data_IF_043187094648
#
_entry.id   IF_043187094648
#
_cell.length_a   1.000
_cell.length_b   1.000
_cell.length_c   1.000
_cell.angle_alpha   90.00
_cell.angle_beta   90.00
_cell.angle_gamma   90.00
#
_symmetry.space_group_name_H-M   'P 1'
#
loop_
_entity.id
_entity.type
_entity.pdbx_description
1 polymer ?
#
# COMPACT_ATOMS: atom_id res chain seq x y z
N UNK A 1 -22.16 10.43 -3.46
CA UNK A 1 -21.03 11.38 -2.95
C UNK A 1 -21.35 12.46 -1.96
N UNK A 2 -22.64 12.43 -1.72
CA UNK A 2 -23.40 13.86 -0.93
C UNK A 2 -24.31 12.77 0.28
N UNK A 3 -22.99 12.28 0.90
CA UNK A 3 -23.94 12.14 2.54
C UNK A 3 -23.17 11.19 3.54
N UNK A 4 -21.99 12.55 3.83
CA UNK A 4 -21.17 12.00 5.16
C UNK A 4 -21.75 12.92 6.10
N UNK A 5 -22.48 12.32 7.25
CA UNK A 5 -23.10 12.69 8.10
C UNK A 5 -21.82 13.27 9.24
N UNK A 6 -21.48 14.26 9.41
CA UNK A 6 -20.92 14.69 11.08
C UNK A 6 -20.47 13.74 11.92
N UNK A 7 -18.98 13.13 11.16
CA UNK A 7 -18.22 12.88 12.51
C UNK A 7 -17.98 13.80 12.91
N UNK A 8 -17.40 14.30 14.20
CA UNK A 8 -17.27 15.29 15.09
C UNK A 8 -15.59 14.92 15.12
N UNK A 9 -14.85 14.90 13.95
CA UNK A 9 -13.36 15.05 14.24
C UNK A 9 -13.01 16.01 15.15
N UNK A 10 -13.52 15.99 16.55
CA UNK A 10 -12.56 16.57 17.18
C UNK A 10 -11.39 16.43 17.61
N UNK A 11 -10.05 17.79 17.14
CA UNK A 11 -8.80 16.93 17.22
C UNK A 11 -9.05 17.09 18.36
N UNK A 12 -7.85 15.92 18.57
CA UNK A 12 -7.77 14.80 20.50
C UNK A 12 -6.64 15.77 20.41
N UNK A 13 -6.67 17.34 20.67
CA UNK A 13 -5.77 18.08 21.48
C UNK A 13 -5.39 17.90 23.00
N UNK A 14 -5.22 16.49 23.05
CA UNK A 14 -4.94 16.02 24.61
C UNK A 14 -3.80 15.18 25.10
N UNK A 15 -2.28 15.58 25.19
CA UNK A 15 -1.67 14.43 25.70
C UNK A 15 -1.43 13.47 24.71
N UNK A 16 -0.33 13.27 23.83
CA UNK A 16 -0.09 12.23 23.07
C UNK A 16 0.14 11.04 23.71
N UNK A 17 -0.98 10.36 23.57
CA UNK A 17 -1.29 8.96 23.64
C UNK A 17 -0.28 8.10 23.29
N UNK A 18 0.22 7.11 24.04
CA UNK A 18 1.90 5.92 23.23
C UNK A 18 1.05 5.65 21.89
N UNK A 19 2.02 5.11 20.85
CA UNK A 19 1.12 4.26 19.93
C UNK A 19 0.94 2.98 20.20
N UNK A 20 0.22 2.10 19.98
CA UNK A 20 -0.25 0.59 19.92
C UNK A 20 1.43 -0.19 19.71
N UNK A 21 2.00 0.40 18.50
CA UNK A 21 3.27 -0.44 18.30
C UNK A 21 4.24 0.06 19.67
N UNK A 22 4.49 1.59 19.79
CA UNK A 22 5.34 1.68 21.01
C UNK A 22 5.05 0.87 22.37
N UNK A 23 3.83 0.73 22.63
CA UNK A 23 3.28 0.08 23.88
C UNK A 23 3.84 -1.44 23.89
N UNK A 24 3.64 -1.72 22.53
CA UNK A 24 3.61 -3.42 22.17
C UNK A 24 5.25 -4.10 22.14
N UNK A 25 6.35 -2.72 21.94
CA UNK A 25 7.78 -2.87 21.71
C UNK A 25 8.47 -2.40 22.91
N UNK A 26 7.71 -2.16 24.14
CA UNK A 26 8.48 -1.91 25.45
C UNK A 26 9.34 -3.01 25.92
N UNK A 27 10.48 -2.45 26.27
CA UNK A 27 11.21 -3.67 26.68
C UNK A 27 11.01 -4.17 27.82
N UNK A 28 10.96 -5.40 28.70
CA UNK A 28 10.60 -6.48 29.42
C UNK A 28 10.36 -5.49 30.62
N UNK A 29 9.18 -5.18 30.90
CA UNK A 29 8.82 -4.12 31.97
C UNK A 29 9.44 -4.36 33.46
N UNK A 30 10.15 -3.04 33.09
CA UNK A 30 11.22 -2.81 34.57
C UNK A 30 10.06 -2.33 35.88
N UNK A 31 9.70 -2.92 36.97
CA UNK A 31 9.18 -2.57 37.90
C UNK A 31 8.94 -0.94 38.23
N UNK A 32 9.81 -0.63 37.44
CA UNK A 32 9.28 1.05 37.30
C UNK A 32 8.37 1.43 36.11
N UNK A 33 8.16 0.82 34.79
CA UNK A 33 7.74 0.67 33.92
C UNK A 33 5.84 0.41 34.34
N UNK A 34 6.13 -0.45 34.91
CA UNK A 34 4.94 -1.42 35.43
C UNK A 34 3.76 -0.45 36.28
N UNK A 35 4.51 0.75 37.35
CA UNK A 35 3.99 1.27 37.56
C UNK A 35 3.67 2.55 36.94
N UNK A 36 3.63 3.10 36.42
CA UNK A 36 3.47 3.90 34.95
C UNK A 36 2.19 3.67 34.44
N UNK A 37 1.11 4.43 34.39
CA UNK A 37 -0.17 4.35 33.85
C UNK A 37 0.20 5.35 32.59
N UNK A 38 -0.06 4.57 31.43
CA UNK A 38 -0.37 4.85 29.91
C UNK A 38 -1.77 5.15 29.70
N UNK A 39 -1.76 5.66 28.19
CA UNK A 39 -2.74 6.21 27.86
C UNK A 39 -2.30 6.14 26.41
N UNK A 40 -3.33 4.86 25.69
CA UNK A 40 -3.74 4.62 24.78
C UNK A 40 -4.97 4.47 23.78
N UNK A 41 -4.64 4.93 22.13
CA UNK A 41 -6.31 5.74 22.03
C UNK A 41 -6.07 4.76 20.75
N UNK A 42 -7.52 4.47 20.17
CA UNK A 42 -7.57 3.95 19.27
C UNK A 42 -9.04 3.14 18.61
N UNK A 43 -8.85 2.24 18.20
CA UNK A 43 -10.26 1.50 17.78
C UNK A 43 -10.47 -0.05 18.40
N UNK A 44 -11.68 -0.60 18.58
CA UNK A 44 -11.98 -1.49 19.21
C UNK A 44 -12.00 -2.50 18.04
N UNK A 45 -11.51 -3.31 17.74
CA UNK A 45 -11.29 -4.68 16.74
C UNK A 45 -11.94 -5.84 17.12
N UNK A 46 -12.06 -6.23 18.16
CA UNK A 46 -12.56 -7.39 19.03
C UNK A 46 -12.81 -7.07 20.74
N UNK A 47 -14.22 -7.65 21.11
CA UNK A 47 -14.91 -7.55 22.18
C UNK A 47 -15.28 -8.85 22.83
N UNK A 48 -14.74 -9.06 23.61
CA UNK A 48 -15.16 -10.52 25.07
C UNK A 48 -15.08 -10.09 25.68
N UNK A 49 -16.34 -10.11 26.05
CA UNK A 49 -17.21 -10.41 27.58
C UNK A 49 -17.24 -11.26 28.74
N UNK A 50 -16.55 -11.42 29.33
CA UNK A 50 -17.04 -12.37 30.71
C UNK A 50 -17.09 -11.88 31.95
N UNK A 51 -18.00 -12.60 32.81
CA UNK A 51 -18.76 -12.78 34.01
C UNK A 51 -18.41 -11.50 34.95
N UNK A 52 -16.61 -11.70 34.99
CA UNK A 52 -15.71 -10.83 35.79
C UNK A 52 -15.16 -9.75 34.99
N UNK A 53 -14.39 -9.87 33.59
CA UNK A 53 -13.71 -9.21 33.20
C UNK A 53 -14.34 -8.85 31.58
N UNK A 54 -13.62 -7.98 30.88
CA UNK A 54 -14.20 -7.65 29.56
C UNK A 54 -12.49 -7.54 28.60
N UNK A 55 -12.46 -8.11 27.70
CA UNK A 55 -10.82 -7.87 27.31
C UNK A 55 -11.22 -7.47 25.83
N UNK A 56 -10.45 -6.31 25.17
CA UNK A 56 -10.64 -5.84 23.81
C UNK A 56 -9.79 -5.96 23.05
N UNK A 57 -9.50 -5.74 21.84
CA UNK A 57 -8.05 -5.59 21.22
C UNK A 57 -8.35 -4.07 20.51
N UNK A 58 -7.07 -3.21 20.65
CA UNK A 58 -7.48 -1.95 20.48
C UNK A 58 -6.51 -1.51 19.51
N UNK A 59 -6.77 -1.26 18.30
CA UNK A 59 -5.38 -0.72 16.94
C UNK A 59 -5.77 0.23 16.65
N UNK A 60 -4.72 1.30 16.28
CA UNK A 60 -4.18 2.39 16.17
C UNK A 60 -4.00 2.63 14.70
N UNK A 61 -3.77 1.13 13.89
CA UNK A 61 -2.86 1.19 12.81
C UNK A 61 -1.34 1.06 12.87
N UNK A 62 -0.85 1.57 13.77
CA UNK A 62 0.82 1.75 13.74
C UNK A 62 1.18 0.22 13.94
N UNK A 63 0.53 -0.59 14.57
CA UNK A 63 0.74 -2.41 14.15
C UNK A 63 0.12 -3.36 13.18
N UNK A 64 0.90 -4.30 13.27
CA UNK A 64 -0.12 -5.60 12.28
C UNK A 64 -0.65 -6.15 13.84
N UNK A 65 -0.45 -5.80 15.07
CA UNK A 65 -0.84 -6.76 16.08
C UNK A 65 -1.72 -5.42 16.93
N UNK A 66 -2.85 -5.72 17.47
CA UNK A 66 -3.33 -5.17 18.08
C UNK A 66 -3.29 -5.34 19.81
N UNK A 67 -3.60 -4.27 20.49
CA UNK A 67 -3.05 -4.14 22.23
C UNK A 67 -4.12 -4.75 22.84
N UNK A 68 -4.11 -5.69 23.51
CA UNK A 68 -5.28 -6.61 24.44
C UNK A 68 -5.23 -5.44 25.21
N UNK A 69 -6.84 -4.95 25.96
CA UNK A 69 -6.91 -4.08 26.69
C UNK A 69 -7.98 -5.27 27.74
N UNK A 70 -7.72 -4.99 29.35
CA UNK A 70 -8.42 -6.03 30.81
C UNK A 70 -8.70 -5.39 30.62
N UNK A 71 -10.28 -5.34 31.04
CA UNK A 71 -11.58 -4.75 31.55
C UNK A 71 -11.55 -5.23 33.10
N UNK A 72 -11.45 -4.99 34.32
CA UNK A 72 -12.22 -5.73 35.10
C UNK A 72 -13.13 -5.07 36.38
N UNK A 73 -13.02 -3.93 36.32
CA UNK A 73 -14.19 -3.02 36.59
C UNK A 73 -15.56 -2.95 36.19
N UNK A 74 -16.50 -3.01 36.74
CA UNK A 74 -17.71 -3.30 36.25
C UNK A 74 -18.40 -2.28 35.83
N UNK A 75 -18.44 -0.94 36.55
CA UNK A 75 -18.91 0.32 35.82
C UNK A 75 -17.70 0.75 34.11
N UNK A 76 -16.75 0.09 34.27
CA UNK A 76 -16.08 0.82 32.75
C UNK A 76 -16.58 -0.73 31.87
N UNK A 77 -16.89 -2.10 32.38
CA UNK A 77 -17.45 -3.05 31.14
C UNK A 77 -18.42 -2.94 30.76
N UNK A 78 -19.50 -2.01 31.34
CA UNK A 78 -21.27 -1.33 31.25
C UNK A 78 -21.11 -0.39 30.29
N UNK A 79 -19.72 0.37 30.16
CA UNK A 79 -20.17 1.74 29.49
C UNK A 79 -20.47 1.63 27.76
N UNK A 80 -21.88 2.45 28.21
CA UNK A 80 -22.66 2.53 26.54
C UNK A 80 -22.15 3.11 25.19
N UNK A 81 -21.60 2.00 24.45
CA UNK A 81 -21.22 2.69 23.14
C UNK A 81 -19.50 1.71 23.26
N UNK A 82 -19.20 0.96 24.03
CA UNK A 82 -18.68 0.01 23.85
C UNK A 82 -18.26 -1.17 22.84
N UNK A 83 -18.07 -1.27 22.22
CA UNK A 83 -18.58 -2.25 20.84
C UNK A 83 -17.42 -2.04 20.36
N UNK A 84 -17.44 -3.22 19.44
CA UNK A 84 -16.74 -3.03 18.18
C UNK A 84 -16.63 -2.20 16.97
N UNK A 85 -15.46 -1.85 16.51
CA UNK A 85 -15.01 -0.41 15.65
C UNK A 85 -15.12 0.75 16.29
N UNK A 86 -15.83 0.98 17.65
CA UNK A 86 -15.97 2.22 18.40
C UNK A 86 -14.60 2.94 18.61
N UNK A 87 -14.22 4.17 18.84
CA UNK A 87 -12.81 5.12 19.36
C UNK A 87 -12.82 5.34 20.53
N UNK A 88 -11.95 4.80 20.96
CA UNK A 88 -12.12 4.70 22.87
C UNK A 88 -10.40 5.07 23.06
N UNK A 89 -10.45 5.67 24.30
CA UNK A 89 -9.37 6.15 24.69
C UNK A 89 -9.18 5.69 26.25
N UNK A 90 -8.24 4.75 26.60
CA UNK A 90 -7.70 4.02 27.50
C UNK A 90 -7.05 4.67 28.49
N UNK A 91 -7.39 4.75 29.55
CA UNK A 91 -6.17 4.90 30.79
C UNK A 91 -6.04 3.36 31.71
N UNK A 92 -4.67 3.20 31.70
CA UNK A 92 -4.04 2.13 32.04
C UNK A 92 -3.05 1.80 33.00
N UNK A 93 -2.32 0.14 33.28
CA UNK A 93 -1.52 0.05 33.85
C UNK A 93 -0.99 -0.81 32.98
N UNK A 94 0.39 -0.93 32.18
CA UNK A 94 0.64 -1.86 30.85
C UNK A 94 1.47 -3.04 31.95
N UNK A 95 1.34 -4.40 31.94
CA UNK A 95 1.57 -5.26 32.46
C UNK A 95 1.85 -6.77 31.70
N UNK A 96 2.54 -7.04 32.19
CA UNK A 96 3.26 -8.57 31.40
C UNK A 96 1.79 -9.39 31.30
N UNK A 97 1.60 -9.81 29.89
CA UNK A 97 1.00 -10.95 29.39
C UNK A 97 0.37 -12.06 29.97
N UNK A 98 -0.16 -12.99 30.21
CA UNK A 98 0.19 -14.57 30.59
C UNK A 98 -0.01 -14.94 29.28
N UNK A 99 -0.10 -14.48 28.39
CA UNK A 99 -0.36 -14.97 26.95
C UNK A 99 0.78 -15.21 26.42
N UNK A 100 1.84 -16.70 25.81
CA UNK A 100 2.49 -16.42 24.89
C UNK A 100 2.56 -15.66 23.39
N UNK A 101 0.91 -15.26 22.92
CA UNK A 101 1.17 -14.62 21.93
C UNK A 101 0.86 -13.37 21.67
N UNK A 102 1.23 -12.78 23.12
CA UNK A 102 1.09 -11.13 23.38
C UNK A 102 2.09 -10.27 24.89
N UNK A 103 2.99 -9.86 24.66
CA UNK A 103 4.22 -9.82 25.41
C UNK A 103 3.33 -9.04 26.67
N UNK A 104 2.82 -7.91 26.07
CA UNK A 104 1.81 -6.89 27.67
C UNK A 104 0.43 -6.96 27.24
N UNK A 105 -0.33 -6.65 28.46
CA UNK A 105 -1.61 -5.83 27.82
C UNK A 105 -1.97 -4.82 28.99
N UNK A 106 -2.76 -3.88 29.11
CA UNK A 106 -3.57 -3.07 29.40
C UNK A 106 -4.60 -3.08 30.14
N UNK A 107 -4.28 -3.30 31.71
CA UNK A 107 -5.07 -3.11 32.46
C UNK A 107 -6.02 -1.60 32.58
N UNK A 108 -7.13 -1.69 32.49
CA UNK A 108 -7.77 -0.49 32.17
C UNK A 108 -8.33 0.28 33.67
N UNK A 109 -7.80 1.31 33.93
CA UNK A 109 -8.31 2.10 34.84
C UNK A 109 -9.10 3.33 34.84
N UNK A 110 -9.36 3.23 33.96
CA UNK A 110 -10.55 4.90 32.58
C UNK A 110 -10.63 4.54 31.46
N UNK A 111 -11.75 4.46 30.77
CA UNK A 111 -12.21 4.42 29.64
C UNK A 111 -12.86 5.32 29.09
N UNK A 112 -12.61 6.13 28.17
CA UNK A 112 -13.21 7.54 27.28
C UNK A 112 -13.75 7.19 25.95
N UNK A 113 -14.78 6.68 25.81
CA UNK A 113 -15.31 6.61 24.37
C UNK A 113 -15.80 7.73 23.61
N UNK A 114 -14.70 8.06 22.64
CA UNK A 114 -14.81 8.84 21.69
C UNK A 114 -15.25 8.90 21.01
N UNK A 115 -16.14 8.19 20.30
CA UNK A 115 -17.08 7.74 18.92
C UNK A 115 -17.36 6.66 19.11
N UNK A 116 -18.93 5.87 19.70
CA UNK A 116 -19.53 4.74 19.63
C UNK A 116 -19.91 4.42 17.88
N UNK A 117 -19.83 3.13 17.76
CA UNK A 117 -19.93 2.60 16.31
C UNK A 117 -21.30 1.68 16.55
N UNK A 118 -22.04 1.82 15.13
CA UNK A 118 -23.25 1.56 14.71
C UNK A 118 -22.65 0.14 14.66
N UNK A 119 -22.73 -1.13 15.37
CA UNK A 119 -22.49 -1.90 15.00
C UNK A 119 -23.17 -3.25 13.40
N UNK A 120 -24.37 -2.66 13.62
CA UNK A 120 -25.78 -3.55 12.50
C UNK A 120 -25.11 -2.68 11.74
N UNK A 121 -24.40 -1.93 11.04
CA UNK A 121 -24.54 -0.58 10.10
C UNK A 121 -23.72 -0.75 9.21
N UNK A 122 -22.02 -0.92 10.68
CA UNK A 122 -20.99 -1.59 9.71
C UNK A 122 -20.63 -2.67 8.71
N UNK A 123 -19.99 -2.48 7.38
CA UNK A 123 -20.32 -3.34 6.48
C UNK A 123 -19.22 -4.18 6.39
N UNK A 124 -18.10 -4.17 7.39
CA UNK A 124 -17.15 -5.62 7.71
C UNK A 124 -17.69 -6.05 8.88
N UNK A 125 -18.78 -7.24 9.00
CA UNK A 125 -18.95 -8.23 9.99
C UNK A 125 -18.03 -8.56 10.65
N UNK A 126 -17.56 -9.00 11.99
CA UNK A 126 -16.72 -9.63 12.85
C UNK A 126 -16.85 -11.24 12.55
N UNK A 127 -15.83 -11.96 12.09
CA UNK A 127 -15.97 -13.38 11.69
C UNK A 127 -16.66 -13.52 10.11
N UNK A 128 -17.19 -12.46 9.73
CA UNK A 128 -17.69 -12.95 8.38
C UNK A 128 -16.85 -12.75 6.77
N UNK A 129 -16.81 -13.79 6.19
CA UNK A 129 -16.39 -13.64 4.96
C UNK A 129 -16.69 -12.59 3.52
N UNK A 130 -15.81 -11.31 3.93
CA UNK A 130 -16.27 -10.30 3.08
C UNK A 130 -16.10 -10.43 1.43
N UNK A 131 -16.33 -10.75 0.76
CA UNK A 131 -16.21 -10.40 -0.87
C UNK A 131 -15.55 -9.59 -0.82
N UNK A 132 -14.55 -9.79 -2.00
CA UNK A 132 -13.55 -8.53 -2.42
C UNK A 132 -14.35 -7.76 -2.85
N UNK A 133 -14.97 -7.34 -3.43
CA UNK A 133 -15.96 -6.32 -4.10
C UNK A 133 -16.59 -5.31 -2.89
N UNK A 134 -16.76 -6.01 -1.88
CA UNK A 134 -17.36 -5.47 -0.78
C UNK A 134 -16.56 -4.58 -0.38
N UNK A 135 -15.02 -4.69 -0.20
CA UNK A 135 -14.04 -3.92 -0.08
C UNK A 135 -13.92 -2.57 -1.00
N UNK A 136 -13.96 -3.00 -2.44
CA UNK A 136 -14.24 -1.68 -3.53
C UNK A 136 -15.61 -1.11 -3.00
N UNK A 137 -16.72 -1.45 -2.83
CA UNK A 137 -17.58 -0.33 -2.33
C UNK A 137 -17.38 0.54 -1.40
N UNK A 138 -16.43 -0.04 -0.31
CA UNK A 138 -16.26 0.94 0.86
C UNK A 138 -14.90 1.15 1.19
N UNK A 139 -14.12 1.72 0.10
CA UNK A 139 -12.95 1.64 -0.02
C UNK A 139 -12.21 2.86 1.74
N UNK A 140 -13.08 3.85 1.68
CA UNK A 140 -12.83 4.79 3.24
C UNK A 140 -12.35 3.54 4.63
N UNK A 141 -13.20 2.49 4.61
CA UNK A 141 -13.20 1.65 5.57
C UNK A 141 -12.01 0.75 5.50
N UNK A 142 -11.13 0.58 4.32
CA UNK A 142 -10.37 -0.95 4.17
C UNK A 142 -8.97 -0.63 5.00
N UNK A 143 -8.28 0.68 5.56
CA UNK A 143 -7.62 1.02 6.08
C UNK A 143 -7.85 -0.06 7.40
N UNK A 144 -8.92 -0.06 8.16
CA UNK A 144 -9.61 -0.40 9.08
C UNK A 144 -9.17 -2.45 9.14
N UNK A 145 -8.96 -2.92 8.04
CA UNK A 145 -8.95 -4.06 7.68
C UNK A 145 -7.45 -5.08 7.66
N UNK A 146 -7.15 -5.68 8.44
CA UNK A 146 -5.82 -6.37 8.95
C UNK A 146 -4.93 -6.19 7.46
N UNK A 147 -5.58 -7.37 6.62
CA UNK A 147 -5.00 -7.29 5.12
C UNK A 147 -4.30 -6.13 4.66
N UNK A 148 -5.19 -4.97 4.46
CA UNK A 148 -5.08 -3.86 3.55
C UNK A 148 -4.42 -2.87 4.39
N UNK A 149 -4.50 -2.92 6.03
CA UNK A 149 -3.40 -2.12 6.93
C UNK A 149 -2.03 -2.38 6.55
N UNK A 150 -1.75 -3.21 6.55
CA UNK A 150 -0.61 -4.80 6.59
C UNK A 150 0.12 -4.51 5.39
N UNK A 151 -0.30 -4.60 4.20
CA UNK A 151 -0.20 -4.05 2.72
C UNK A 151 0.16 -2.48 2.68
N UNK A 152 -0.33 -1.74 3.55
CA UNK A 152 -0.33 -0.18 3.25
C UNK A 152 0.55 0.28 4.24
N UNK A 153 1.29 -0.68 5.56
CA UNK A 153 2.44 -0.24 5.90
C UNK A 153 3.87 -1.05 5.08
N UNK A 154 3.65 -2.07 4.44
CA UNK A 154 4.64 -2.67 3.73
C UNK A 154 4.83 -2.03 2.83
N UNK A 155 3.78 -1.09 1.90
CA UNK A 155 4.10 -0.47 0.52
C UNK A 155 4.60 1.21 1.10
N UNK A 156 4.23 1.61 2.09
CA UNK A 156 5.52 2.59 3.13
C UNK A 156 6.56 2.25 3.24
N UNK A 157 6.92 1.04 3.62
CA UNK A 157 8.16 0.95 4.18
C UNK A 157 9.20 0.40 2.75
N UNK A 158 8.13 -0.09 1.91
CA UNK A 158 8.97 -0.11 0.29
C UNK A 158 9.08 0.86 -0.22
N UNK A 159 7.82 2.04 -0.23
CA UNK A 159 8.77 3.56 -0.41
C UNK A 159 9.91 3.92 0.18
N UNK A 160 9.60 4.21 1.49
CA UNK A 160 11.10 4.62 1.97
C UNK A 160 12.41 4.37 1.73
N UNK A 161 12.22 2.26 1.75
CA UNK A 161 13.66 2.03 1.42
C UNK A 161 13.89 2.06 -0.18
N UNK A 162 13.28 2.52 -0.95
CA UNK A 162 13.51 3.10 -2.57
C UNK A 162 14.10 4.32 -2.05
N UNK A 163 13.65 5.32 -1.82
CA UNK A 163 14.59 6.40 -1.47
C UNK A 163 15.49 6.30 -1.15
N UNK A 164 15.89 5.46 0.10
CA UNK A 164 16.85 5.70 0.90
C UNK A 164 17.91 4.81 0.14
N UNK A 165 17.84 3.88 -0.98
CA UNK A 165 18.68 3.19 -1.95
C UNK A 165 19.05 4.17 -2.60
N UNK A 166 18.19 5.02 -3.31
CA UNK A 166 18.48 6.31 -4.23
C UNK A 166 19.17 7.37 -3.67
N UNK A 167 18.93 7.54 -2.24
CA UNK A 167 19.68 8.59 -1.64
C UNK A 167 21.16 8.28 -1.68
N UNK A 168 21.33 6.49 -1.15
CA UNK A 168 22.68 6.35 -0.66
C UNK A 168 23.47 5.93 -2.12
N UNK A 169 23.11 5.76 -3.56
CA UNK A 169 23.73 5.92 -4.42
C UNK A 169 23.75 7.19 -5.33
N UNK A 170 23.97 8.51 -4.46
CA UNK A 170 23.82 9.73 -4.90
C UNK A 170 22.69 10.15 -6.43
N UNK A 171 21.47 9.79 -6.30
CA UNK A 171 20.77 10.32 -7.14
C UNK A 171 19.91 11.35 -6.43
N UNK A 172 19.31 12.42 -7.54
CA UNK A 172 18.64 13.60 -6.95
C UNK A 172 16.92 12.95 -7.06
N UNK A 173 15.94 13.50 -6.27
CA UNK A 173 14.89 12.99 -6.95
C UNK A 173 14.15 14.58 -7.12
N UNK A 174 13.58 14.15 -8.71
CA UNK A 174 13.03 15.35 -9.07
C UNK A 174 11.44 14.74 -9.66
N UNK A 175 10.84 16.19 -8.99
CA UNK A 175 9.39 15.72 -9.47
C UNK A 175 9.51 16.37 -11.11
N UNK A 176 8.73 15.28 -12.08
CA UNK A 176 8.99 15.17 -12.78
C UNK A 176 7.21 15.80 -13.07
N UNK A 177 7.02 16.90 -14.38
CA UNK A 177 5.49 17.41 -14.68
C UNK A 177 4.18 16.14 -14.70
N UNK A 178 3.10 16.11 -14.81
CA UNK A 178 1.80 15.39 -14.55
C UNK A 178 1.49 15.50 -15.89
N UNK A 179 0.76 16.89 -16.04
CA UNK A 179 0.55 17.46 -17.33
C UNK A 179 1.44 17.73 -18.35
N UNK A 180 1.41 17.17 -19.42
CA UNK A 180 2.14 17.11 -21.23
C UNK A 180 1.71 16.84 -21.95
N UNK A 181 2.55 17.95 -22.98
CA UNK A 181 2.29 18.02 -24.03
C UNK A 181 3.25 16.90 -24.71
N UNK A 182 4.04 15.88 -24.34
CA UNK A 182 5.09 15.05 -24.78
C UNK A 182 4.35 13.96 -24.71
N UNK A 183 4.05 12.88 -25.80
CA UNK A 183 4.29 11.50 -25.94
C UNK A 183 5.61 10.46 -25.72
N UNK A 184 5.79 10.48 -24.11
CA UNK A 184 6.86 9.63 -23.98
C UNK A 184 6.92 7.92 -24.56
N UNK A 185 5.76 7.42 -24.90
CA UNK A 185 5.87 5.92 -25.16
C UNK A 185 5.20 5.92 -26.40
N UNK A 186 4.84 6.73 -27.18
CA UNK A 186 4.08 6.70 -28.70
C UNK A 186 3.48 5.79 -29.09
N UNK A 187 1.76 5.67 -27.83
CA UNK A 187 0.76 4.27 -28.12
C UNK A 187 -0.52 5.30 -27.79
N UNK A 188 -0.25 6.40 -27.91
CA UNK A 188 -1.51 7.13 -28.36
C UNK A 188 -2.78 6.99 -27.04
N UNK A 189 -2.61 6.06 -26.06
CA UNK A 189 -3.47 5.89 -25.01
C UNK A 189 -3.33 6.58 -23.91
N UNK A 190 -2.91 7.90 -23.90
CA UNK A 190 -3.10 8.51 -22.87
C UNK A 190 -4.42 9.69 -22.61
N UNK A 191 -4.85 9.66 -21.07
CA UNK A 191 -5.79 10.39 -20.73
C UNK A 191 -5.99 12.01 -21.65
N UNK A 192 -6.45 12.87 -21.95
CA UNK A 192 -6.52 14.01 -22.79
C UNK A 192 -7.25 14.83 -21.48
N UNK A 193 -6.43 16.00 -20.64
CA UNK A 193 -6.83 17.00 -20.11
C UNK A 193 -7.60 18.08 -20.78
N UNK A 194 -8.60 18.82 -20.37
CA UNK A 194 -9.59 20.01 -20.53
C UNK A 194 -9.82 20.91 -19.53
N UNK A 195 -10.18 22.18 -19.41
CA UNK A 195 -10.61 22.79 -18.67
C UNK A 195 -12.15 22.68 -18.34
N UNK A 196 -12.71 22.28 -17.31
CA UNK A 196 -14.16 21.99 -17.41
C UNK A 196 -15.38 23.49 -17.99
N UNK A 197 -14.82 24.72 -17.68
CA UNK A 197 -16.13 25.55 -17.96
C UNK A 197 -15.72 26.32 -19.14
N UNK A 198 -15.58 25.98 -20.48
CA UNK A 198 -15.46 26.24 -21.78
C UNK A 198 -17.20 26.33 -22.08
N UNK A 199 -17.50 27.45 -21.53
CA UNK A 199 -19.03 27.98 -21.82
C UNK A 199 -18.58 28.27 -23.82
N UNK A 200 -19.50 27.36 -24.54
CA UNK A 200 -19.41 27.33 -25.74
C UNK A 200 -19.69 28.30 -26.31
N UNK A 201 -18.32 29.16 -26.43
CA UNK A 201 -18.22 30.34 -28.09
C UNK A 201 -17.93 29.80 -28.88
N UNK A 202 -19.33 29.46 -29.68
CA UNK A 202 -19.05 28.49 -30.80
C UNK A 202 -18.37 28.61 -31.90
N UNK A 203 -17.52 29.91 -31.62
CA UNK A 203 -16.70 30.77 -33.77
C UNK A 203 -15.03 30.86 -32.95
N UNK A 204 -14.66 30.53 -31.80
CA UNK A 204 -13.75 30.65 -31.91
C UNK A 204 -12.68 29.12 -32.15
N UNK A 205 -11.54 28.59 -33.11
CA UNK A 205 -11.32 27.71 -32.26
C UNK A 205 -10.59 27.60 -31.14
N UNK A 206 -10.76 26.22 -30.43
CA UNK A 206 -10.60 26.33 -28.90
C UNK A 206 -9.18 26.35 -28.80
N UNK A 207 -9.14 27.65 -28.25
CA UNK A 207 -7.28 27.97 -27.49
C UNK A 207 -7.39 26.70 -26.31
N UNK A 208 -6.60 26.33 -26.65
CA UNK A 208 -6.31 25.18 -25.70
C UNK A 208 -5.55 26.18 -24.72
N UNK A 209 -5.36 25.46 -23.19
CA UNK A 209 -5.25 26.34 -22.23
C UNK A 209 -3.40 26.33 -22.27
N UNK A 210 -2.99 25.51 -22.57
CA UNK A 210 -1.28 25.57 -22.73
C UNK A 210 -0.83 25.63 -23.97
N UNK A 211 -1.96 26.65 -25.19
CA UNK A 211 -1.90 26.30 -25.97
C UNK A 211 -1.41 25.36 -26.96
N UNK A 212 -1.56 24.07 -26.40
CA UNK A 212 -1.27 22.90 -27.27
C UNK A 212 -2.26 22.03 -26.12
N UNK A 213 -2.54 20.28 -27.31
CA UNK A 213 -3.26 19.80 -25.98
C UNK A 213 -2.76 19.09 -25.47
N UNK A 214 -3.45 19.22 -24.05
CA UNK A 214 -2.33 18.69 -23.04
C UNK A 214 -3.20 17.04 -22.59
N UNK A 215 -1.96 15.66 -21.80
CA UNK A 215 -2.91 14.80 -21.21
C UNK A 215 -1.97 15.03 -20.00
N UNK A 216 -2.39 13.27 -19.38
CA UNK A 216 -1.98 12.94 -18.31
C UNK A 216 -0.64 11.85 -18.54
N UNK A 217 0.69 12.42 -17.98
CA UNK A 217 1.72 11.37 -18.80
C UNK A 217 1.74 9.99 -18.02
N UNK A 218 2.28 9.40 -19.30
CA UNK A 218 2.57 7.87 -19.19
C UNK A 218 3.86 7.71 -18.58
N UNK A 219 4.62 8.79 -18.54
CA UNK A 219 6.36 8.44 -17.66
C UNK A 219 6.69 9.75 -17.91
N UNK A 220 7.71 9.51 -16.86
CA UNK A 220 8.54 10.89 -16.81
C UNK A 220 10.13 10.87 -17.14
N UNK A 221 10.05 9.57 -17.89
CA UNK A 221 11.54 9.57 -18.41
C UNK A 221 12.18 10.81 -18.92
N UNK A 222 11.82 11.39 -20.24
CA UNK A 222 12.68 12.42 -20.85
C UNK A 222 12.72 13.42 -20.30
N UNK A 223 11.35 14.07 -19.28
CA UNK A 223 11.93 15.04 -18.14
C UNK A 223 13.60 14.43 -17.47
N UNK A 224 13.83 12.94 -16.83
CA UNK A 224 14.71 12.78 -16.17
C UNK A 224 16.14 12.69 -16.94
N UNK A 225 15.59 12.57 -18.39
CA UNK A 225 17.23 12.90 -19.51
C UNK A 225 17.88 14.37 -19.05
N UNK A 226 16.96 14.71 -19.27
CA UNK A 226 16.88 17.02 -19.03
C UNK A 226 17.89 17.11 -17.74
N UNK A 227 17.29 15.98 -16.57
CA UNK A 227 17.58 16.47 -15.21
C UNK A 227 19.01 15.71 -14.97
N UNK A 228 19.60 14.48 -15.51
CA UNK A 228 20.30 13.74 -15.58
C UNK A 228 21.76 14.18 -16.34
N UNK A 229 21.62 15.27 -17.40
CA UNK A 229 22.41 15.72 -18.02
C UNK A 229 22.99 17.33 -16.93
N UNK A 230 22.44 17.57 -16.01
CA UNK A 230 22.93 18.65 -15.07
C UNK A 230 23.29 17.58 -14.15
N UNK A 231 22.46 16.69 -13.45
CA UNK A 231 22.27 16.16 -12.27
C UNK A 231 23.29 15.17 -12.12
N UNK A 232 23.69 14.34 -13.21
CA UNK A 232 24.58 12.96 -13.34
C UNK A 232 23.39 11.72 -13.35
N UNK A 233 23.03 11.78 -11.86
CA UNK A 233 21.58 10.69 -11.61
C UNK A 233 20.46 11.43 -11.20
N UNK A 234 19.31 11.13 -11.54
CA UNK A 234 18.43 11.77 -11.57
C UNK A 234 17.36 10.47 -11.34
N UNK A 235 16.46 10.59 -10.54
CA UNK A 235 15.16 9.83 -10.38
C UNK A 235 13.82 10.01 -10.11
N UNK A 236 12.78 9.81 -10.24
CA UNK A 236 11.68 10.21 -9.53
C UNK A 236 10.41 9.23 -9.24
N UNK A 237 9.37 9.36 -8.27
CA UNK A 237 8.57 8.64 -7.74
C UNK A 237 7.33 9.24 -8.04
N UNK A 238 6.79 9.31 -9.26
CA UNK A 238 5.72 9.65 -9.66
C UNK A 238 4.56 9.10 -10.26
N UNK A 239 3.32 9.61 -9.82
CA UNK A 239 2.15 8.79 -10.82
C UNK A 239 1.74 9.23 -12.11
N UNK A 240 1.54 7.83 -12.52
CA UNK A 240 1.71 8.06 -14.25
C UNK A 240 0.06 7.35 -14.52
N UNK A 241 0.18 7.76 -15.62
CA UNK A 241 -1.68 7.44 -16.02
C UNK A 241 -1.50 6.63 -17.33
N UNK A 242 -2.45 5.16 -18.06
CA UNK A 242 -2.74 4.61 -18.97
C UNK A 242 -4.47 4.84 -19.32
N UNK A 243 -4.09 4.69 -20.10
CA UNK A 243 -5.82 5.02 -21.02
C UNK A 243 -6.04 3.74 -21.85
N UNK A 244 -5.71 2.33 -21.25
CA UNK A 244 -5.75 1.26 -21.87
C UNK A 244 -6.73 0.73 -20.89
N UNK A 245 -8.44 0.45 -22.07
CA UNK A 245 -9.10 -0.96 -21.62
C UNK A 245 -8.71 -2.01 -21.42
N UNK A 246 -7.76 -2.43 -20.67
CA UNK A 246 -7.83 -3.68 -20.12
C UNK A 246 -8.18 -3.87 -19.03
N UNK A 247 -9.23 -4.46 -18.46
CA UNK A 247 -9.50 -5.25 -17.19
C UNK A 247 -8.78 -6.62 -17.00
N UNK A 248 -7.16 -6.22 -16.55
CA UNK A 248 -7.23 -7.54 -16.04
C UNK A 248 -6.53 -7.62 -14.45
N UNK A 249 -6.09 -8.63 -13.54
CA UNK A 249 -5.62 -7.98 -12.36
C UNK A 249 -4.59 -7.46 -12.31
N UNK A 250 -3.83 -6.73 -13.59
CA UNK A 250 -2.63 -6.38 -13.18
C UNK A 250 -2.44 -5.04 -13.98
N UNK A 251 -3.59 -4.74 -14.09
CA UNK A 251 -2.99 -3.44 -15.13
C UNK A 251 -4.25 -2.40 -14.40
N UNK A 252 -3.62 -0.84 -14.24
CA UNK A 252 -4.47 -0.13 -13.17
C UNK A 252 -4.12 1.19 -14.37
N UNK A 253 -5.09 2.02 -14.61
CA UNK A 253 -5.62 3.30 -15.45
C UNK A 253 -4.59 4.50 -14.38
N UNK A 254 -4.26 3.85 -13.01
CA UNK A 254 -3.16 5.07 -12.13
C UNK A 254 -2.35 4.21 -11.53
N UNK A 255 -0.93 4.35 -11.45
CA UNK A 255 -0.13 3.85 -10.72
C UNK A 255 1.17 4.81 -10.40
N UNK A 256 1.95 4.24 -9.78
CA UNK A 256 2.79 4.90 -8.73
C UNK A 256 4.20 4.36 -9.72
N UNK A 257 4.74 5.12 -10.85
CA UNK A 257 6.52 4.92 -11.19
C UNK A 257 7.55 5.15 -10.64
N UNK A 258 8.47 4.56 -10.39
CA UNK A 258 10.01 5.12 -10.42
C UNK A 258 10.98 4.87 -11.72
N UNK A 259 10.94 5.62 -11.59
CA UNK A 259 11.78 5.75 -13.24
C UNK A 259 13.44 6.65 -12.03
N UNK A 260 14.67 6.04 -13.04
CA UNK A 260 15.82 6.62 -13.03
C UNK A 260 16.65 6.58 -14.17
N UNK A 261 17.48 7.98 -14.09
CA UNK A 261 18.57 8.40 -15.59
C UNK A 261 19.65 8.30 -14.72
N UNK A 262 20.38 7.43 -15.56
CA UNK A 262 21.95 7.68 -15.48
C UNK A 262 22.94 8.25 -16.40
N UNK A 263 23.71 9.25 -15.87
CA UNK A 263 24.58 9.53 -17.33
C UNK A 263 26.22 9.11 -17.63
N UNK A 264 26.62 8.42 -18.09
CA UNK A 264 27.66 8.01 -18.50
C UNK A 264 27.92 6.12 -18.04
N UNK A 265 26.28 5.95 -18.88
CA UNK A 265 26.30 4.34 -18.15
C UNK A 265 27.02 3.57 -19.39
N UNK A 266 28.15 2.84 -19.39
CA UNK A 266 28.59 2.96 -20.91
C UNK A 266 28.18 1.54 -21.55
N UNK A 267 27.46 0.65 -20.67
CA UNK A 267 27.39 -0.51 -20.95
C UNK A 267 25.47 -1.55 -20.28
N UNK A 268 25.14 -2.15 -20.99
CA UNK A 268 23.99 -2.82 -20.66
C UNK A 268 24.25 -3.41 -19.43
N UNK A 269 25.30 -4.08 -19.56
CA UNK A 269 25.41 -4.74 -18.31
C UNK A 269 25.36 -4.08 -16.44
N UNK A 270 26.34 -2.86 -16.49
CA UNK A 270 26.05 -2.25 -15.92
C UNK A 270 24.51 -1.87 -15.08
N UNK A 271 23.19 -1.44 -16.32
CA UNK A 271 22.12 -1.36 -15.37
C UNK A 271 21.62 -2.38 -15.11
N UNK A 272 21.97 -3.89 -15.67
CA UNK A 272 21.26 -4.69 -14.98
C UNK A 272 21.86 -5.32 -13.77
N UNK A 273 23.23 -4.95 -13.46
CA UNK A 273 23.79 -4.85 -12.19
C UNK A 273 22.75 -4.04 -11.24
N UNK A 274 22.80 -2.75 -11.52
CA UNK A 274 22.78 -1.45 -10.73
C UNK A 274 20.82 -2.12 -10.23
N UNK A 275 19.71 -2.99 -11.17
CA UNK A 275 18.29 -3.27 -11.20
C UNK A 275 18.20 -3.91 -10.13
N UNK A 276 18.85 -4.91 -10.31
CA UNK A 276 19.35 -5.75 -9.47
C UNK A 276 19.34 -5.53 -8.13
N UNK A 277 20.73 -4.91 -7.77
CA UNK A 277 20.88 -4.22 -6.71
C UNK A 277 19.87 -3.37 -5.51
N UNK A 278 19.29 -2.73 -6.95
CA UNK A 278 17.94 -2.07 -6.48
C UNK A 278 17.02 -2.77 -5.68
N UNK A 279 16.45 -4.03 -6.70
CA UNK A 279 15.59 -4.67 -6.20
C UNK A 279 15.85 -5.71 -5.39
N UNK A 280 17.41 -6.06 -5.20
CA UNK A 280 17.80 -7.01 -3.42
C UNK A 280 17.57 -6.28 -2.76
N UNK A 281 18.63 -5.11 -2.26
CA UNK A 281 18.52 -3.78 -1.51
C UNK A 281 17.12 -3.09 -1.19
N UNK A 282 16.31 -2.64 -1.86
CA UNK A 282 14.84 -2.57 -1.34
C UNK A 282 14.05 -3.78 -0.87
N UNK A 283 13.97 -5.26 -1.12
CA UNK A 283 13.66 -6.45 -0.98
C UNK A 283 14.01 -6.44 0.55
N UNK A 284 15.47 -6.54 0.82
CA UNK A 284 16.49 -6.66 2.25
C UNK A 284 15.90 -5.85 3.29
N UNK A 285 15.76 -4.48 2.97
CA UNK A 285 15.25 -3.05 3.72
C UNK A 285 13.88 -3.39 4.25
N UNK A 286 12.77 -3.93 3.23
CA UNK A 286 11.39 -4.22 3.78
C UNK A 286 10.98 -5.49 4.43
N UNK A 287 11.92 -6.72 4.03
CA UNK A 287 12.02 -7.71 5.43
C UNK A 287 12.42 -7.41 6.11
N UNK A 288 13.55 -6.57 6.51
CA UNK A 288 13.71 -5.78 8.34
C UNK A 288 12.98 -5.00 8.95
N UNK A 289 12.74 -3.91 7.93
CA UNK A 289 11.28 -2.83 8.60
C UNK A 289 10.34 -3.03 8.55
N UNK A 290 9.78 -4.04 7.97
CA UNK A 290 7.91 -4.50 7.81
C UNK A 290 8.11 -5.77 8.04
N UNK A 291 8.96 -6.58 8.77
CA UNK A 291 9.15 -7.98 8.96
C UNK A 291 7.47 -8.43 9.49
N UNK A 292 6.65 -8.02 10.72
CA UNK A 292 5.69 -8.58 11.35
C UNK A 292 4.62 -8.26 10.33
N UNK A 293 4.39 -7.32 9.41
CA UNK A 293 3.42 -6.75 8.22
C UNK A 293 3.33 -8.09 7.28
N UNK A 294 4.76 -7.90 6.62
CA UNK A 294 5.26 -9.18 5.75
C UNK A 294 4.83 -10.57 6.12
N UNK A 295 5.67 -10.59 7.38
CA UNK A 295 4.62 -12.38 7.57
C UNK A 295 3.47 -12.46 7.70
N UNK A 296 2.95 -11.39 8.36
CA UNK A 296 1.07 -11.73 8.18
C UNK A 296 1.14 -11.85 6.83
N UNK A 297 0.99 -10.86 5.59
CA UNK A 297 1.03 -10.93 4.87
C UNK A 297 1.17 -12.46 3.70
N UNK A 298 2.75 -12.61 4.19
CA UNK A 298 2.51 -14.12 3.60
C UNK A 298 2.11 -15.19 4.19
N UNK A 299 1.75 -15.60 5.80
CA UNK A 299 0.96 -16.27 6.53
C UNK A 299 -0.37 -16.07 6.07
N UNK A 300 -0.99 -15.47 5.42
CA UNK A 300 -3.02 -15.02 5.41
C UNK A 300 -3.45 -14.78 3.82
N UNK A 301 -2.37 -14.19 3.02
CA UNK A 301 -3.22 -13.49 1.76
C UNK A 301 -1.77 -14.14 1.05
N UNK A 302 -0.40 -14.43 0.78
CA UNK A 302 0.25 -14.86 -0.46
C UNK A 302 -0.18 -16.59 -0.76
N UNK A 303 -0.18 -16.88 -1.87
CA UNK A 303 0.42 -18.21 -2.19
C UNK A 303 1.18 -19.38 -0.93
N UNK A 304 1.01 -20.38 -0.58
CA UNK A 304 1.84 -21.23 -0.44
C UNK A 304 3.64 -20.75 -0.81
N UNK A 305 4.60 -20.77 0.31
CA UNK A 305 5.81 -21.34 0.04
C UNK A 305 6.13 -19.82 -0.76
N UNK A 306 5.51 -18.65 -1.04
CA UNK A 306 6.13 -17.29 -1.55
C UNK A 306 7.11 -16.45 -0.65
N UNK A 307 7.05 -16.83 0.66
CA UNK A 307 8.44 -16.49 1.41
C UNK A 307 9.94 -16.68 0.88
N UNK A 308 9.66 -17.84 0.86
CA UNK A 308 10.69 -19.01 0.23
C UNK A 308 11.42 -18.29 -1.00
N UNK A 309 10.52 -18.33 -1.58
CA UNK A 309 10.56 -17.68 -2.81
C UNK A 309 11.12 -16.08 -2.74
N UNK A 310 10.74 -14.92 -2.46
CA UNK A 310 11.40 -13.75 -1.82
C UNK A 310 12.71 -13.48 -1.33
N UNK A 311 12.70 -14.84 -0.39
CA UNK A 311 14.58 -15.16 0.10
C UNK A 311 15.06 -15.27 -0.80
N UNK A 312 14.94 -16.59 -1.71
CA UNK A 312 16.34 -17.20 -2.60
C UNK A 312 16.04 -15.90 -3.88
N UNK A 313 14.90 -14.89 -4.14
CA UNK A 313 15.26 -14.06 -5.32
C UNK A 313 16.15 -12.84 -4.13
N UNK A 314 16.06 -12.62 -3.14
CA UNK A 314 17.24 -11.73 -2.37
C UNK A 314 18.77 -12.35 -2.66
N UNK A 315 18.56 -13.54 -2.36
CA UNK A 315 20.12 -14.48 -2.50
C UNK A 315 20.67 -14.46 -3.55
N UNK A 316 20.00 -14.86 -4.22
CA UNK A 316 20.16 -15.75 -5.84
C UNK A 316 20.58 -14.22 -7.05
N UNK A 317 21.58 -14.92 -7.43
CA UNK A 317 21.87 -13.75 -8.82
C UNK A 317 20.69 -13.53 -9.77
N UNK A 318 20.70 -12.68 -10.07
CA UNK A 318 19.13 -12.85 -11.50
C UNK A 318 19.68 -13.79 -12.73
N UNK A 319 19.21 -14.77 -13.18
CA UNK A 319 19.21 -15.27 -15.08
C UNK A 319 19.11 -13.94 -15.88
N UNK A 320 20.35 -14.04 -16.63
CA UNK A 320 20.14 -13.09 -17.60
C UNK A 320 19.40 -14.28 -19.05
N UNK A 321 18.71 -13.96 -19.56
CA UNK A 321 18.48 -14.93 -20.86
C UNK A 321 17.81 -13.89 -22.17
N UNK A 322 18.72 -13.59 -22.87
CA UNK A 322 18.67 -12.54 -24.43
C UNK A 322 17.50 -13.40 -24.65
N UNK A 323 17.38 -12.54 -25.65
CA UNK A 323 15.66 -12.64 -26.23
C UNK A 323 15.23 -13.85 -26.97
N UNK A 324 16.52 -14.12 -28.03
CA UNK A 324 16.72 -15.61 -29.13
C UNK A 324 16.55 -16.59 -28.19
N UNK A 325 17.44 -16.79 -26.86
CA UNK A 325 17.04 -17.92 -26.04
C UNK A 325 16.03 -17.86 -25.04
N UNK A 326 14.96 -16.91 -24.67
CA UNK A 326 14.23 -17.02 -24.15
C UNK A 326 12.86 -17.21 -25.41
N UNK A 327 12.89 -16.84 -26.46
CA UNK A 327 11.78 -17.57 -27.68
C UNK A 327 12.36 -18.73 -27.71
N UNK A 328 14.03 -19.49 -28.14
CA UNK A 328 13.79 -21.30 -28.18
C UNK A 328 13.32 -21.70 -27.08
N UNK A 329 13.46 -21.44 -25.80
CA UNK A 329 12.68 -22.10 -24.57
C UNK A 329 11.05 -22.16 -25.01
N UNK A 330 10.63 -21.09 -24.59
CA UNK A 330 9.39 -21.02 -25.30
C UNK A 330 8.78 -22.02 -26.19
N UNK A 331 9.43 -21.45 -27.60
CA UNK A 331 8.91 -22.45 -28.50
C UNK A 331 9.11 -24.48 -28.44
N UNK A 332 10.01 -24.36 -27.19
CA UNK A 332 10.05 -25.96 -27.18
C UNK A 332 8.96 -26.02 -26.12
N UNK A 333 8.23 -25.20 -25.62
CA UNK A 333 7.26 -25.88 -24.85
C UNK A 333 5.78 -25.02 -25.23
N UNK A 334 5.81 -24.88 -26.69
CA UNK A 334 4.66 -24.02 -27.39
C UNK A 334 3.83 -24.67 -27.23
N UNK A 335 3.40 -26.02 -27.13
CA UNK A 335 1.92 -26.86 -26.53
C UNK A 335 1.57 -26.81 -24.99
N UNK A 336 1.78 -25.87 -24.83
CA UNK A 336 1.75 -25.47 -23.52
C UNK A 336 0.55 -23.65 -23.55
N UNK A 337 0.80 -23.13 -24.25
CA UNK A 337 0.24 -22.48 -24.75
C UNK A 337 -1.05 -22.67 -25.78
N UNK A 338 -1.99 -21.55 -25.24
CA UNK A 338 -3.01 -21.33 -26.24
C UNK A 338 -2.76 -20.85 -27.64
N UNK A 339 -1.58 -19.85 -27.23
CA UNK A 339 -1.51 -19.23 -28.72
C UNK A 339 0.10 -19.28 -28.10
N UNK A 340 0.39 -20.14 -29.43
CA UNK A 340 1.97 -20.30 -29.76
C UNK A 340 2.89 -18.73 -29.35
N UNK A 341 4.11 -18.36 -28.97
CA UNK A 341 4.47 -17.99 -28.77
C UNK A 341 5.14 -17.59 -30.37
N UNK A 342 5.00 -15.99 -31.27
CA UNK A 342 6.27 -16.05 -31.99
C UNK A 342 7.00 -15.29 -32.37
N UNK A 343 8.28 -15.01 -32.80
CA UNK A 343 9.42 -14.26 -32.96
C UNK A 343 8.63 -12.66 -33.49
N UNK A 344 8.90 -11.76 -33.21
CA UNK A 344 8.99 -10.43 -34.11
C UNK A 344 7.48 -9.60 -33.56
N UNK A 345 6.12 -10.96 -33.14
CA UNK A 345 5.05 -10.39 -32.93
C UNK A 345 5.08 -9.40 -31.80
N UNK A 346 5.10 -7.88 -32.00
CA UNK A 346 4.84 -7.42 -30.59
C UNK A 346 3.32 -7.28 -30.03
N UNK A 347 2.45 -8.04 -30.44
CA UNK A 347 0.94 -8.27 -31.17
C UNK A 347 0.98 -9.73 -29.85
N UNK A 348 1.90 -10.53 -29.61
CA UNK A 348 1.81 -11.87 -28.89
C UNK A 348 2.14 -11.73 -27.73
N UNK A 349 2.32 -10.39 -27.41
CA UNK A 349 2.24 -10.36 -25.63
C UNK A 349 1.06 -9.58 -25.42
N UNK A 350 0.18 -9.07 -26.29
CA UNK A 350 -0.95 -8.39 -26.20
C UNK A 350 -1.58 -9.50 -25.49
N UNK A 351 -2.45 -9.81 -23.99
CA UNK A 351 -3.53 -10.28 -23.87
C UNK A 351 -4.94 -9.61 -24.16
N UNK A 352 -5.43 -10.69 -25.89
CA UNK A 352 -6.11 -9.47 -26.28
C UNK A 352 -7.61 -9.36 -26.01
N UNK A 353 -7.74 -8.34 -25.66
CA UNK A 353 -9.03 -7.67 -25.69
C UNK A 353 -10.34 -8.48 -26.53
N UNK A 354 -9.73 -9.01 -27.66
CA UNK A 354 -10.56 -9.05 -28.79
C UNK A 354 -11.33 -10.29 -28.75
N UNK A 355 -10.84 -11.19 -27.86
CA UNK A 355 -11.93 -12.71 -27.66
C UNK A 355 -13.23 -12.32 -26.79
N UNK A 356 -13.44 -11.09 -26.17
CA UNK A 356 -14.42 -11.17 -25.24
C UNK A 356 -15.71 -9.91 -26.13
N UNK A 357 -15.34 -9.66 -27.38
CA UNK A 357 -16.72 -8.89 -28.54
C UNK A 357 -17.30 -9.55 -28.61
N UNK A 358 -17.87 -11.27 -28.98
CA UNK A 358 -18.80 -12.16 -29.42
C UNK A 358 -19.15 -12.89 -28.47
N UNK A 359 -19.44 -12.75 -26.70
CA UNK A 359 -19.99 -13.76 -25.89
C UNK A 359 -20.79 -13.29 -25.03
N UNK A 360 -20.62 -12.06 -24.59
CA UNK A 360 -21.59 -11.40 -23.98
C UNK A 360 -22.03 -10.09 -24.61
N UNK A 361 -22.82 -10.38 -25.52
CA UNK A 361 -23.91 -9.00 -25.60
C UNK A 361 -25.16 -10.24 -24.89
#
# INVERSE_FOLDING_TARGET
MRTFLRLPWRRCLSTSGASVRSLLELPSLSPAQSEKTHIAQGWIKGIRRLKKATFFHLDDGSSVHALQVVVLDEHLRNLPGLCFGSAVSVRGNLVASPSPQQPVELVATDIHIDSANDTEAHPFKVKQTVHPDQYRQHLHLRPRVERFASMMRVRSAAAIAIHEFFRENEFFLVHTPVLTTNDAEGGGEAFSVTVANKEKEKNKAEEEFFGSPASLTVSGQLHLESAAYGLKRAYNFNPAFRAERQQSRRHLSEFWMVEAEMAFLDNFDGLLFWMENMLKSVTEKVLQTAAADFKYHMDHVAPKNHTALIEKMAESSFVRVPYDEAMRILEKHSMQFNTPPKVGSLDSLNFSAAQIKSKYC
#
